data_IF_322726890635
#
_entry.id   IF_322726890635
#
_cell.length_a   1.000
_cell.length_b   1.000
_cell.length_c   1.000
_cell.angle_alpha   90.00
_cell.angle_beta   90.00
_cell.angle_gamma   90.00
#
_symmetry.space_group_name_H-M   'P 1'
#
loop_
_entity.id
_entity.type
_entity.pdbx_description
1 polymer ?
#
# COMPACT_ATOMS: atom_id res chain seq x y z
N UNK A 1 16.32 -0.84 11.37
CA UNK A 1 15.16 -0.25 10.43
C UNK A 1 14.02 -1.57 10.57
N UNK A 2 12.48 -1.08 11.04
CA UNK A 2 11.46 -1.62 10.93
C UNK A 2 11.21 -1.94 9.07
N UNK A 3 10.97 -3.46 8.73
CA UNK A 3 10.64 -3.94 7.53
C UNK A 3 9.33 -4.43 8.08
N UNK A 4 8.37 -4.12 6.81
CA UNK A 4 7.21 -4.85 6.86
C UNK A 4 6.83 -5.24 5.31
N UNK A 5 6.67 -6.46 5.18
CA UNK A 5 6.27 -7.13 3.59
C UNK A 5 4.67 -7.03 3.61
N UNK A 6 4.70 -6.87 2.36
CA UNK A 6 2.79 -7.12 2.12
C UNK A 6 2.93 -7.88 0.98
N UNK A 7 1.73 -8.62 0.51
CA UNK A 7 1.58 -9.32 -0.68
C UNK A 7 -0.11 -9.11 -1.14
N UNK A 8 -0.35 -9.05 -2.61
CA UNK A 8 -1.44 -9.15 -2.71
C UNK A 8 -2.11 -10.20 -2.52
N UNK A 9 -2.95 -10.55 -2.59
CA UNK A 9 -4.63 -11.44 -2.34
C UNK A 9 -4.19 -12.73 -3.11
N UNK A 10 -3.66 -12.31 -4.37
CA UNK A 10 -3.70 -13.56 -5.56
C UNK A 10 -2.04 -14.13 -5.70
N UNK A 11 -1.17 -13.61 -4.59
CA UNK A 11 -0.13 -13.86 -4.29
C UNK A 11 1.16 -13.51 -5.09
N UNK A 12 0.70 -12.95 -6.72
CA UNK A 12 1.69 -12.16 -7.77
C UNK A 12 2.58 -11.70 -7.47
N UNK A 13 2.21 -10.30 -6.62
CA UNK A 13 2.61 -9.41 -6.32
C UNK A 13 3.18 -8.93 -4.96
N UNK A 14 4.57 -8.96 -4.04
CA UNK A 14 5.03 -8.57 -3.29
C UNK A 14 6.15 -7.33 -2.85
N UNK A 15 5.57 -6.81 -2.06
CA UNK A 15 6.40 -5.07 -1.65
C UNK A 15 6.87 -4.94 -0.11
N UNK A 16 7.79 -4.67 -0.04
CA UNK A 16 8.78 -4.08 1.20
C UNK A 16 8.18 -2.70 1.07
N UNK A 17 8.07 -2.41 2.51
CA UNK A 17 8.24 -1.08 3.22
C UNK A 17 9.53 -1.01 4.11
N UNK A 18 9.88 0.06 4.06
CA UNK A 18 10.88 0.50 5.15
C UNK A 18 10.63 1.76 5.97
N UNK A 19 11.05 1.37 7.45
CA UNK A 19 10.88 2.58 8.12
C UNK A 19 9.42 2.84 8.77
N UNK A 20 8.87 3.89 9.13
CA UNK A 20 7.28 4.47 9.33
C UNK A 20 6.84 4.97 7.80
N UNK A 21 5.16 4.66 8.49
CA UNK A 21 4.52 5.66 7.31
C UNK A 21 4.94 7.38 7.41
N UNK A 22 4.74 8.56 6.24
CA UNK A 22 4.52 9.93 6.50
C UNK A 22 3.44 9.99 7.35
N UNK A 23 2.30 9.15 6.79
CA UNK A 23 0.74 9.76 7.38
C UNK A 23 -0.02 8.62 7.18
N UNK A 24 -0.92 8.19 8.15
CA UNK A 24 -2.02 7.13 7.91
C UNK A 24 -3.52 7.86 8.44
N UNK A 25 -4.02 7.67 7.46
CA UNK A 25 -5.41 8.17 7.88
C UNK A 25 -6.48 7.36 6.63
N UNK A 26 -7.84 7.75 7.04
CA UNK A 26 -9.36 6.69 6.79
C UNK A 26 -9.71 7.81 5.41
N UNK A 27 -9.55 7.26 4.49
CA UNK A 27 -9.81 7.85 3.02
C UNK A 27 -11.70 7.54 2.86
N UNK A 28 -12.51 8.76 2.79
CA UNK A 28 -14.16 8.29 2.91
C UNK A 28 -14.53 9.06 1.45
N UNK A 29 -13.96 9.40 0.29
CA UNK A 29 -14.42 9.66 -0.92
C UNK A 29 -14.98 8.65 -1.47
N UNK A 30 -15.67 9.04 -2.50
CA UNK A 30 -16.63 8.12 -3.30
C UNK A 30 -15.70 7.07 -4.19
N UNK A 31 -14.72 7.65 -4.42
CA UNK A 31 -13.78 6.78 -5.62
C UNK A 31 -13.19 5.42 -4.59
N UNK A 32 -12.77 6.07 -3.48
CA UNK A 32 -12.21 4.89 -2.20
C UNK A 32 -13.29 4.19 -2.05
N UNK A 33 -14.52 4.34 -1.01
CA UNK A 33 -15.18 3.62 -0.99
C UNK A 33 -15.93 2.90 -2.24
N UNK A 34 -16.09 3.12 -3.44
CA UNK A 34 -16.04 2.11 -4.89
C UNK A 34 -15.30 1.19 -5.36
N UNK A 35 -14.01 1.38 -4.99
CA UNK A 35 -12.98 0.31 -4.64
C UNK A 35 -13.14 -0.48 -3.90
N UNK A 36 -13.01 -0.11 -2.87
CA UNK A 36 -13.44 -1.19 -1.41
C UNK A 36 -14.49 -1.62 -1.42
N UNK A 37 -15.38 -1.06 -1.44
CA UNK A 37 -16.71 -1.68 -1.37
C UNK A 37 -17.29 -1.70 0.33
N UNK A 38 -16.20 -0.60 0.94
CA UNK A 38 -16.53 -0.78 2.31
C UNK A 38 -16.91 1.14 2.60
N UNK A 39 -17.08 1.34 3.87
CA UNK A 39 -17.87 2.84 4.11
C UNK A 39 -16.62 3.91 4.03
N UNK A 40 -15.23 3.18 4.30
CA UNK A 40 -13.81 3.79 4.11
C UNK A 40 -12.70 2.81 4.00
N UNK A 41 -11.21 3.56 3.54
CA UNK A 41 -9.94 2.23 3.34
C UNK A 41 -9.18 3.26 4.37
N UNK A 42 -8.18 2.47 5.09
CA UNK A 42 -7.22 2.53 5.68
C UNK A 42 -6.18 3.32 4.59
N UNK A 43 -5.45 4.34 4.36
CA UNK A 43 -4.35 4.86 3.79
C UNK A 43 -2.55 4.57 4.33
N UNK A 44 -1.78 4.44 4.08
CA UNK A 44 -0.30 4.48 5.06
C UNK A 44 0.04 5.19 3.36
N UNK A 45 0.95 6.07 3.69
CA UNK A 45 1.97 6.90 2.70
C UNK A 45 3.23 6.63 3.03
N UNK A 46 4.23 6.35 2.44
CA UNK A 46 5.37 6.46 2.70
C UNK A 46 6.14 7.12 1.83
N UNK A 47 7.48 7.32 1.76
CA UNK A 47 8.49 8.24 0.77
C UNK A 47 9.01 6.80 -0.09
N UNK A 48 8.99 7.35 -1.79
CA UNK A 48 9.43 6.55 -2.55
C UNK A 48 10.39 6.08 -2.56
N UNK A 49 11.73 6.20 -1.97
CA UNK A 49 12.63 5.19 -1.70
C UNK A 49 12.59 4.50 -0.69
N UNK A 50 11.41 4.40 0.20
CA UNK A 50 11.01 3.19 1.44
C UNK A 50 10.40 2.02 0.93
N UNK A 51 9.78 2.61 -0.95
CA UNK A 51 8.94 0.60 -0.98
C UNK A 51 9.62 0.74 -2.16
N UNK A 52 9.64 -0.58 -2.02
CA UNK A 52 10.18 -1.50 -3.06
C UNK A 52 9.28 -2.96 -3.66
N UNK A 53 9.11 -3.09 -5.11
CA UNK A 53 8.21 -4.17 -5.57
C UNK A 53 9.33 -5.26 -5.88
N UNK A 54 9.39 -6.17 -4.37
CA UNK A 54 10.14 -7.49 -4.38
C UNK A 54 9.61 -8.78 -5.08
N UNK A 55 8.41 -8.43 -5.81
CA UNK A 55 7.92 -10.13 -6.72
C UNK A 55 6.64 -9.38 -7.59
N UNK A 56 6.95 -9.40 -8.85
CA UNK A 56 5.80 -8.36 -9.82
C UNK A 56 6.38 -7.73 -10.11
N UNK A 57 5.87 -7.13 -11.91
CA UNK A 57 6.32 -6.26 -12.92
C UNK A 57 5.54 -5.20 -12.83
N UNK A 58 6.97 -4.07 -12.65
CA UNK A 58 5.82 -2.80 -12.66
C UNK A 58 6.09 -2.06 -14.00
N UNK A 59 5.14 -1.72 -14.39
CA UNK A 59 4.72 -0.88 -15.53
C UNK A 59 4.39 0.43 -15.26
N UNK A 60 5.03 0.91 -16.28
CA UNK A 60 5.69 2.39 -16.27
C UNK A 60 4.79 3.23 -17.55
#
# INVERSE_FOLDING_TARGET
>A
MKTTEISCLCGAVKVQLMGEPITQFYCHCDDCQAMSGGAYIGISIYPLDAVAVTQGELIT
#
